data_IF_460322986551
#
_entry.id   IF_460322986551
#
_cell.length_a   1.000
_cell.length_b   1.000
_cell.length_c   1.000
_cell.angle_alpha   90.00
_cell.angle_beta   90.00
_cell.angle_gamma   90.00
#
_symmetry.space_group_name_H-M   'P 1'
#
loop_
_entity.id
_entity.type
_entity.pdbx_description
1 polymer ?
#
# COMPACT_ATOMS: atom_id res chain seq x y z
N UNK A 1 -10.10 -9.02 13.50
CA UNK A 1 -8.76 -8.56 13.15
C UNK A 1 -7.61 -9.47 12.07
N UNK A 2 -8.00 -10.95 11.67
CA UNK A 2 -7.36 -11.71 10.97
C UNK A 2 -7.73 -11.46 9.37
N UNK A 3 -8.82 -11.12 9.27
CA UNK A 3 -9.64 -11.23 7.68
C UNK A 3 -8.77 -9.72 7.31
N UNK A 4 -8.72 -8.82 8.17
CA UNK A 4 -8.24 -7.50 6.96
C UNK A 4 -7.64 -6.94 6.63
N UNK A 5 -6.55 -8.05 6.62
CA UNK A 5 -5.32 -7.84 5.95
C UNK A 5 -4.94 -8.90 4.32
N UNK A 6 -6.34 -9.72 4.64
CA UNK A 6 -5.96 -10.77 3.48
C UNK A 6 -7.33 -9.85 2.68
N UNK A 7 -8.31 -9.17 3.21
CA UNK A 7 -9.49 -8.46 2.54
C UNK A 7 -8.80 -7.38 1.81
N UNK A 8 -7.89 -6.59 2.62
CA UNK A 8 -6.94 -5.34 1.93
C UNK A 8 -6.37 -5.60 0.55
N UNK A 9 -5.48 -6.76 0.89
CA UNK A 9 -4.71 -7.44 -0.27
C UNK A 9 -5.72 -8.10 -1.37
N UNK A 10 -6.42 -8.57 -1.43
CA UNK A 10 -7.65 -8.95 -2.26
C UNK A 10 -8.57 -7.61 -2.96
N UNK A 11 -8.45 -6.44 -2.09
CA UNK A 11 -9.52 -5.64 -2.80
C UNK A 11 -8.69 -4.59 -3.77
N UNK A 12 -7.27 -4.54 -3.23
CA UNK A 12 -6.47 -3.57 -3.93
C UNK A 12 -6.00 -4.35 -5.14
N UNK A 13 -5.74 -5.60 -5.05
CA UNK A 13 -4.74 -6.79 -6.19
C UNK A 13 -6.12 -7.02 -7.28
N UNK A 14 -7.49 -6.75 -7.04
CA UNK A 14 -8.64 -7.15 -8.08
C UNK A 14 -8.30 -6.48 -9.52
N UNK A 15 -8.77 -4.74 -8.76
CA UNK A 15 -9.06 -4.33 -10.21
C UNK A 15 -7.54 -4.10 -10.71
N UNK A 16 -6.24 -4.08 -9.95
CA UNK A 16 -5.03 -3.93 -11.22
C UNK A 16 -4.79 -5.47 -12.12
N UNK A 17 -5.20 -6.56 -11.15
CA UNK A 17 -4.91 -8.05 -11.94
C UNK A 17 -6.37 -8.14 -12.99
N UNK A 18 -7.39 -7.72 -13.06
CA UNK A 18 -8.29 -7.25 -14.10
C UNK A 18 -7.67 -6.47 -15.31
N UNK A 19 -6.50 -5.89 -15.40
CA UNK A 19 -6.35 -5.26 -16.50
C UNK A 19 -5.29 -6.05 -16.86
N UNK A 20 -4.22 -7.44 -16.36
CA UNK A 20 -3.66 -8.57 -16.54
C UNK A 20 -4.27 -9.32 -16.28
N UNK A 21 -5.48 -9.76 -17.05
CA UNK A 21 -6.25 -11.11 -16.86
C UNK A 21 -5.29 -12.59 -17.75
N UNK A 22 -4.40 -12.11 -18.53
CA UNK A 22 -3.90 -12.64 -19.36
C UNK A 22 -2.80 -14.04 -18.21
N UNK A 23 -2.84 -12.96 -16.97
CA UNK A 23 -1.75 -13.78 -16.41
C UNK A 23 -2.56 -14.49 -15.25
N UNK A 24 -1.53 -15.66 -15.07
CA UNK A 24 -2.17 -16.24 -13.63
C UNK A 24 -1.74 -15.64 -12.25
N UNK A 25 -2.24 -15.86 -11.06
CA UNK A 25 -1.94 -15.29 -10.29
C UNK A 25 -0.23 -15.16 -9.67
N UNK A 26 0.12 -16.44 -10.10
CA UNK A 26 1.73 -16.39 -9.52
C UNK A 26 2.89 -15.49 -10.44
N UNK A 27 2.05 -15.58 -11.99
CA UNK A 27 2.71 -14.27 -12.90
C UNK A 27 2.54 -12.96 -12.31
N UNK A 28 1.61 -12.76 -11.92
CA UNK A 28 0.83 -11.37 -11.51
C UNK A 28 1.75 -10.98 -10.39
N UNK A 29 1.90 -11.68 -9.44
CA UNK A 29 2.54 -11.81 -8.02
C UNK A 29 4.62 -11.24 -8.47
N UNK A 30 4.78 -12.17 -9.17
CA UNK A 30 6.10 -11.87 -9.43
C UNK A 30 6.26 -10.51 -10.81
N UNK A 31 5.14 -10.21 -11.37
CA UNK A 31 5.18 -8.40 -12.04
C UNK A 31 5.25 -7.74 -10.97
N UNK A 32 4.02 -8.00 -9.79
CA UNK A 32 4.18 -6.79 -8.91
C UNK A 32 5.27 -6.75 -8.37
N UNK A 33 6.29 -8.27 -8.11
CA UNK A 33 7.29 -7.93 -7.02
C UNK A 33 8.43 -7.22 -7.73
N UNK A 34 8.86 -7.04 -9.02
CA UNK A 34 9.63 -7.00 -10.06
C UNK A 34 9.32 -5.02 -9.98
N UNK A 35 8.36 -4.97 -10.01
CA UNK A 35 7.91 -3.31 -10.14
C UNK A 35 8.43 -2.87 -9.05
N UNK A 36 7.91 -3.54 -7.76
CA UNK A 36 8.33 -2.89 -6.30
C UNK A 36 9.76 -2.49 -6.13
N UNK A 37 10.63 -3.41 -7.01
CA UNK A 37 12.03 -3.55 -7.09
C UNK A 37 12.88 -4.71 -5.37
N UNK A 38 11.29 -5.71 -6.30
CA UNK A 38 12.10 -6.62 -4.78
C UNK A 38 12.68 -7.43 -5.54
N UNK A 39 14.28 -7.78 -5.01
CA UNK A 39 15.15 -8.92 -5.59
C UNK A 39 15.11 -9.94 -4.69
N UNK A 40 14.45 -10.38 -3.65
CA UNK A 40 14.23 -11.30 -3.46
C UNK A 40 13.79 -12.76 -3.89
N UNK A 41 14.18 -13.80 -2.91
CA UNK A 41 13.35 -15.02 -3.42
C UNK A 41 11.76 -14.83 -3.41
N UNK A 42 11.01 -15.34 -4.27
CA UNK A 42 9.17 -14.77 -3.55
C UNK A 42 8.73 -16.16 -2.65
N UNK A 43 9.73 -16.81 -2.37
CA UNK A 43 9.13 -17.78 -0.86
C UNK A 43 9.24 -16.80 0.63
N UNK A 44 9.91 -15.94 0.27
CA UNK A 44 10.42 -14.53 1.37
C UNK A 44 9.66 -13.19 1.20
N UNK A 45 8.83 -13.00 -0.10
CA UNK A 45 8.08 -11.76 -0.26
C UNK A 45 6.41 -12.04 0.65
N UNK A 46 6.51 -11.13 1.30
CA UNK A 46 5.78 -10.81 2.33
C UNK A 46 4.35 -10.22 1.34
N UNK A 47 3.57 -9.93 2.18
CA UNK A 47 2.17 -9.39 1.48
C UNK A 47 2.03 -7.78 1.86
N UNK A 48 2.98 -7.54 2.92
CA UNK A 48 3.08 -5.50 3.24
C UNK A 48 3.85 -5.66 2.33
N UNK A 49 4.80 -5.95 1.23
CA UNK A 49 5.23 -5.41 0.17
C UNK A 49 4.31 -5.21 -0.95
N UNK A 50 3.53 -6.36 -1.22
CA UNK A 50 2.36 -5.75 -1.97
C UNK A 50 1.75 -5.58 -2.21
N UNK A 51 1.52 -4.74 -0.52
CA UNK A 51 -0.01 -3.77 -0.27
C UNK A 51 0.80 -2.76 -0.47
N UNK A 52 2.04 -2.28 -0.11
CA UNK A 52 2.26 -0.79 -0.07
C UNK A 52 2.90 -1.15 -1.68
N UNK A 53 3.18 -1.91 -2.56
CA UNK A 53 3.31 -1.43 -4.20
C UNK A 53 1.59 -1.13 -4.58
N UNK A 54 0.93 -1.61 -4.11
CA UNK A 54 -0.51 -1.55 -5.09
C UNK A 54 -0.93 -0.17 -4.42
N UNK A 55 -0.46 0.25 -3.09
CA UNK A 55 -1.14 1.41 -2.75
C UNK A 55 -0.56 2.52 -3.64
N UNK A 56 0.79 2.55 -3.70
CA UNK A 56 1.50 2.97 -4.34
C UNK A 56 1.69 3.17 -5.76
N UNK A 57 1.39 2.21 -6.60
CA UNK A 57 1.12 2.13 -7.77
C UNK A 57 0.11 3.11 -8.66
N UNK A 58 -1.08 3.54 -8.09
CA UNK A 58 -2.34 4.62 -8.38
C UNK A 58 -1.75 6.07 -7.39
N UNK A 59 -1.20 5.75 -6.86
CA UNK A 59 -1.03 7.41 -5.70
C UNK A 59 -0.33 8.40 -6.76
N UNK A 60 -0.62 9.61 -7.40
CA UNK A 60 -0.42 10.70 -7.86
C UNK A 60 1.68 10.58 -6.82
N UNK A 61 2.73 11.17 -7.56
CA UNK A 61 3.50 11.57 -7.50
C UNK A 61 3.90 12.31 -6.49
N UNK A 62 3.15 13.56 -6.24
CA UNK A 62 2.73 14.72 -5.45
C UNK A 62 1.85 14.04 -4.39
N UNK A 63 1.10 13.19 -4.25
CA UNK A 63 0.16 12.95 -2.95
C UNK A 63 0.89 12.77 -1.97
N UNK A 64 0.36 12.77 -0.52
CA UNK A 64 1.00 12.84 0.62
C UNK A 64 0.90 11.04 1.12
N UNK A 65 1.85 10.27 1.20
CA UNK A 65 2.06 9.00 1.71
C UNK A 65 0.78 8.83 2.54
N UNK A 66 0.00 7.71 1.95
CA UNK A 66 -1.51 7.49 2.94
C UNK A 66 -1.15 7.32 4.63
N UNK A 67 0.02 7.13 5.05
CA UNK A 67 0.54 6.28 6.46
C UNK A 67 1.02 8.01 6.61
N UNK A 68 1.57 9.00 6.01
CA UNK A 68 1.46 10.31 6.72
C UNK A 68 0.38 11.42 6.06
N UNK A 69 -0.15 11.27 5.29
CA UNK A 69 -1.67 11.49 5.52
C UNK A 69 -2.58 11.68 6.69
N UNK A 70 -2.41 10.78 7.15
CA UNK A 70 -3.33 9.98 8.35
C UNK A 70 -3.05 11.13 9.59
N UNK A 71 -1.90 11.48 9.68
CA UNK A 71 -1.37 12.12 11.06
C UNK A 71 -0.76 13.43 10.70
N UNK A 72 -1.20 13.76 9.14
CA UNK A 72 -0.77 15.25 9.00
C UNK A 72 -2.01 16.01 9.38
N UNK A 73 -1.47 17.30 10.10
CA UNK A 73 -2.63 18.46 10.79
C UNK A 73 -2.21 19.78 9.70
N UNK A 74 -3.01 20.41 9.04
CA UNK A 74 -2.45 21.52 8.18
C UNK A 74 -2.45 22.52 8.65
N UNK A 75 -2.59 23.07 10.15
CA UNK A 75 -2.25 24.10 10.90
C UNK A 75 -1.13 23.24 11.98
N UNK A 76 -0.31 24.00 12.20
CA UNK A 76 0.95 23.80 12.87
C UNK A 76 0.62 23.67 14.48
N UNK A 77 0.18 25.13 14.66
CA UNK A 77 -0.37 24.87 16.09
C UNK A 77 -1.61 24.34 16.69
N UNK A 78 -2.22 24.22 15.74
CA UNK A 78 -3.68 22.84 16.26
C UNK A 78 -2.48 21.15 16.43
N UNK A 79 -1.62 21.06 15.57
CA UNK A 79 -0.88 19.91 15.74
C UNK A 79 -0.31 19.69 16.85
N UNK A 80 0.37 20.79 17.56
CA UNK A 80 1.13 21.28 18.53
C UNK A 80 0.42 21.00 19.78
N UNK A 81 -1.07 21.81 19.83
CA UNK A 81 -1.90 21.86 20.27
C UNK A 81 -2.69 19.64 20.98
N UNK A 82 -2.87 19.55 20.12
CA UNK A 82 -3.37 18.16 20.08
C UNK A 82 -2.29 17.27 20.42
N UNK A 83 -1.25 17.43 20.05
CA UNK A 83 0.45 16.98 21.10
C UNK A 83 0.11 16.62 22.40
N UNK A 84 -0.07 17.92 22.95
CA UNK A 84 -0.19 18.55 24.19
C UNK A 84 -1.36 17.56 24.46
N UNK A 85 -2.29 17.47 24.16
CA UNK A 85 -3.26 16.88 25.19
C UNK A 85 -4.72 18.14 25.19
N UNK A 86 -4.16 19.55 24.36
CA UNK A 86 -5.11 20.53 24.49
C UNK A 86 -6.25 20.62 23.82
N UNK A 87 -6.83 19.62 23.14
CA UNK A 87 -7.75 19.27 21.85
C UNK A 87 -8.09 18.17 21.89
#
# INVERSE_FOLDING_TARGET
>A
MKCHRIEELLELMEPEWQKDQELNLLEFIIKLSKEAGYDGKLEDLTDDILIYHLKMRNSEKDEMIPGLKKDQEDDFKTAILKARGLL
#
